data_IF_615875469944
#
_entry.id   IF_615875469944
#
_cell.length_a   1.000
_cell.length_b   1.000
_cell.length_c   1.000
_cell.angle_alpha   90.00
_cell.angle_beta   90.00
_cell.angle_gamma   90.00
#
_symmetry.space_group_name_H-M   'P 1'
#
loop_
_entity.id
_entity.type
_entity.pdbx_description
1 polymer ?
#
# COMPACT_ATOMS: atom_id res chain seq x y z
N UNK A 1 -18.83 18.86 77.70
CA UNK A 1 -19.00 17.97 75.99
C UNK A 1 -18.30 18.26 75.38
N UNK A 2 -17.50 18.28 74.33
CA UNK A 2 -16.94 18.52 73.47
C UNK A 2 -16.67 17.75 72.47
N UNK A 3 -17.67 18.04 71.68
CA UNK A 3 -17.31 17.04 70.34
C UNK A 3 -16.38 17.69 69.13
N UNK A 4 -15.37 17.21 68.74
CA UNK A 4 -14.04 17.01 67.78
C UNK A 4 -14.65 16.38 66.38
N UNK A 5 -15.02 17.19 65.31
CA UNK A 5 -15.66 16.91 64.39
C UNK A 5 -14.49 17.12 63.57
N UNK A 6 -13.73 15.53 62.96
CA UNK A 6 -12.38 15.80 62.66
C UNK A 6 -13.15 15.65 60.64
N UNK A 7 -12.22 16.76 59.87
CA UNK A 7 -12.63 16.83 58.66
C UNK A 7 -11.23 15.98 57.60
N UNK A 8 -11.79 14.59 57.39
CA UNK A 8 -10.90 14.25 56.45
C UNK A 8 -10.65 14.77 54.93
N UNK A 9 -10.01 15.61 54.53
CA UNK A 9 -9.74 16.23 53.10
C UNK A 9 -8.79 14.90 52.28
N UNK A 10 -9.87 14.23 51.62
CA UNK A 10 -9.38 13.44 50.50
C UNK A 10 -9.10 13.93 49.07
N UNK A 11 -7.72 13.77 49.02
CA UNK A 11 -6.55 14.04 48.34
C UNK A 11 -7.10 13.39 46.92
N UNK A 12 -8.16 13.63 45.75
CA UNK A 12 -7.90 12.82 44.30
C UNK A 12 -7.08 12.76 43.48
N UNK A 13 -6.29 11.60 43.57
CA UNK A 13 -5.21 12.32 42.61
C UNK A 13 -5.48 11.41 40.82
N UNK A 14 -6.10 12.89 40.32
CA UNK A 14 -6.32 12.66 38.48
C UNK A 14 -4.98 12.33 38.02
N UNK A 15 -4.59 11.28 37.69
CA UNK A 15 -4.16 10.07 36.47
C UNK A 15 -4.30 10.81 35.58
N UNK A 16 -3.72 11.54 34.99
CA UNK A 16 -3.94 11.92 33.42
C UNK A 16 -3.22 11.02 32.71
N UNK A 17 -3.80 9.89 32.01
CA UNK A 17 -3.47 8.96 31.18
C UNK A 17 -3.05 9.91 29.97
N UNK A 18 -1.88 9.46 29.48
CA UNK A 18 -1.89 10.46 28.47
C UNK A 18 -1.84 9.08 27.25
N UNK A 19 -2.85 9.40 26.49
CA UNK A 19 -3.81 7.94 25.33
C UNK A 19 -2.85 8.47 24.55
N UNK A 20 -1.88 7.67 24.11
CA UNK A 20 -0.78 7.29 23.07
C UNK A 20 -1.74 7.52 21.85
N UNK A 21 -2.22 8.60 20.56
CA UNK A 21 -2.78 8.64 19.44
C UNK A 21 -2.26 7.88 18.69
N UNK A 22 -2.87 6.16 18.16
CA UNK A 22 -2.39 5.58 17.41
C UNK A 22 -1.79 6.30 15.98
N UNK A 23 -0.98 6.10 15.08
CA UNK A 23 -0.74 6.67 13.83
C UNK A 23 -1.65 6.64 12.87
N UNK A 24 -1.97 7.73 12.38
CA UNK A 24 -3.15 8.13 11.62
C UNK A 24 -3.21 6.97 10.49
N UNK A 25 -4.14 6.37 9.66
CA UNK A 25 -4.39 5.71 8.56
C UNK A 25 -4.04 6.47 7.43
N UNK A 26 -2.77 6.20 6.10
CA UNK A 26 -2.41 7.07 5.22
C UNK A 26 -3.36 6.43 3.72
N UNK A 27 -3.56 6.90 2.68
CA UNK A 27 -3.90 6.08 1.43
C UNK A 27 -3.07 7.05 0.21
N UNK A 28 -2.66 6.56 -0.63
CA UNK A 28 -2.21 6.82 -1.78
C UNK A 28 -2.82 6.55 -3.37
N UNK A 29 -3.55 7.35 -3.65
CA UNK A 29 -4.44 6.14 -5.46
C UNK A 29 -3.89 7.32 -6.46
N UNK A 30 -3.99 6.43 -7.60
CA UNK A 30 -3.34 6.96 -8.76
C UNK A 30 -4.34 6.61 -9.87
N UNK A 31 -4.81 7.18 -11.22
CA UNK A 31 -5.57 6.31 -11.67
C UNK A 31 -4.80 7.36 -12.77
N UNK A 32 -4.80 6.16 -14.38
CA UNK A 32 -4.74 6.63 -15.46
C UNK A 32 -5.64 5.82 -16.39
N UNK A 33 -6.20 6.62 -17.42
CA UNK A 33 -6.52 6.49 -18.65
C UNK A 33 -5.59 5.92 -19.91
N UNK A 34 -6.17 4.70 -20.32
CA UNK A 34 -4.77 4.04 -21.53
C UNK A 34 -5.59 3.68 -22.14
N UNK A 35 -5.53 4.24 -23.98
CA UNK A 35 -6.03 4.04 -25.10
C UNK A 35 -5.81 2.51 -25.55
N UNK A 36 -6.02 1.44 -24.68
CA UNK A 36 -6.35 0.21 -25.03
C UNK A 36 -7.24 -0.66 -23.97
N UNK A 37 -8.04 -1.98 -24.99
CA UNK A 37 -8.82 -2.50 -24.17
C UNK A 37 -8.39 -2.67 -22.57
N UNK A 38 -9.55 -2.76 -21.74
CA UNK A 38 -9.33 -3.25 -20.29
C UNK A 38 -8.99 -4.81 -20.31
N UNK A 39 -9.33 -5.67 -21.20
CA UNK A 39 -9.00 -6.98 -21.21
C UNK A 39 -7.26 -6.83 -21.96
N UNK A 40 -6.84 -6.07 -22.63
CA UNK A 40 -5.74 -6.04 -23.04
C UNK A 40 -5.00 -5.68 -22.11
N UNK A 41 -5.31 -4.98 -21.27
CA UNK A 41 -4.18 -4.42 -19.99
C UNK A 41 -4.44 -5.37 -18.45
N UNK A 42 -5.67 -5.74 -18.65
CA UNK A 42 -5.38 -6.98 -17.30
C UNK A 42 -4.65 -8.10 -17.64
N UNK A 43 -4.86 -8.60 -18.73
CA UNK A 43 -3.60 -9.56 -19.47
C UNK A 43 -2.26 -9.29 -19.24
N UNK A 44 -1.63 -8.01 -19.35
CA UNK A 44 -0.19 -7.52 -18.81
C UNK A 44 -0.16 -7.23 -17.51
N UNK A 45 -1.05 -6.81 -16.37
CA UNK A 45 -0.51 -6.96 -15.12
C UNK A 45 -1.28 -8.08 -14.39
N UNK A 46 -2.64 -8.76 -14.72
CA UNK A 46 -3.01 -9.76 -14.02
C UNK A 46 -2.30 -10.75 -12.92
N UNK A 47 -0.72 -11.25 -14.08
CA UNK A 47 -0.19 -11.99 -13.67
C UNK A 47 0.61 -11.49 -12.04
N UNK A 48 0.17 -12.33 -11.13
CA UNK A 48 1.09 -11.61 -9.59
C UNK A 48 2.97 -11.69 -9.68
N UNK A 49 3.74 -12.29 -10.65
CA UNK A 49 4.74 -13.06 -10.54
C UNK A 49 5.30 -11.98 -11.80
N UNK A 50 5.14 -10.92 -12.37
CA UNK A 50 5.61 -10.12 -13.45
C UNK A 50 5.69 -8.75 -13.18
N UNK A 51 5.45 -8.13 -12.24
CA UNK A 51 5.77 -6.86 -12.00
C UNK A 51 6.60 -6.16 -12.60
N UNK A 52 7.94 -6.88 -12.69
CA UNK A 52 9.39 -5.95 -13.07
C UNK A 52 9.02 -6.58 -14.82
N UNK A 53 7.89 -6.72 -15.51
CA UNK A 53 7.72 -6.07 -16.57
C UNK A 53 7.28 -5.17 -17.20
N UNK A 54 6.53 -4.63 -16.29
CA UNK A 54 5.77 -3.20 -16.83
C UNK A 54 6.31 -2.09 -15.48
N UNK A 55 6.80 -2.83 -14.15
CA UNK A 55 7.06 -1.88 -13.23
C UNK A 55 8.62 -1.62 -13.60
N UNK A 56 8.68 -0.19 -13.87
CA UNK A 56 10.47 0.80 -13.74
C UNK A 56 11.27 0.42 -13.16
N UNK A 57 10.66 0.39 -11.66
CA UNK A 57 11.49 0.52 -10.65
C UNK A 57 12.12 -1.06 -9.67
N UNK A 58 10.89 -1.91 -10.39
CA UNK A 58 11.24 -3.65 -10.20
C UNK A 58 12.35 -4.15 -11.22
N UNK A 59 13.31 -4.82 -10.13
CA UNK A 59 14.58 -5.46 -11.58
C UNK A 59 14.25 -7.37 -11.22
N UNK A 60 13.44 -8.02 -10.26
CA UNK A 60 12.85 -8.83 -10.68
C UNK A 60 11.85 -9.52 -9.95
N UNK A 61 10.68 -10.73 -10.07
CA UNK A 61 9.74 -10.76 -9.27
C UNK A 61 9.78 -12.16 -9.31
N UNK A 62 9.29 -12.59 -8.45
CA UNK A 62 9.56 -14.50 -7.98
C UNK A 62 8.79 -14.32 -7.01
N UNK A 63 7.64 -15.93 -7.09
CA UNK A 63 6.89 -16.46 -5.95
C UNK A 63 7.99 -17.45 -5.42
N UNK A 64 7.86 -17.04 -4.02
CA UNK A 64 8.70 -17.87 -2.82
C UNK A 64 7.39 -18.47 -2.08
N UNK A 65 6.64 -18.67 -2.41
CA UNK A 65 5.44 -19.22 -1.03
C UNK A 65 4.08 -19.23 -2.17
N UNK A 66 3.69 -20.20 -1.66
CA UNK A 66 2.27 -20.79 -2.60
C UNK A 66 2.33 -20.89 -3.92
N UNK A 67 1.26 -20.10 -4.62
CA UNK A 67 1.14 -21.06 -5.98
C UNK A 67 1.01 -19.46 -7.08
N UNK A 68 1.25 -18.77 -7.54
CA UNK A 68 1.05 -17.39 -8.79
C UNK A 68 -0.12 -17.78 -8.83
N UNK A 69 -0.95 -16.15 -8.56
CA UNK A 69 -2.43 -15.84 -8.91
C UNK A 69 -3.15 -16.59 -7.77
N UNK A 70 -2.66 -17.27 -6.89
CA UNK A 70 -3.79 -17.97 -6.20
C UNK A 70 -3.46 -17.05 -4.72
N UNK A 71 -4.66 -17.02 -3.77
CA UNK A 71 -4.86 -16.02 -2.48
C UNK A 71 -3.85 -17.09 -1.47
N UNK A 72 -2.93 -15.78 -1.03
CA UNK A 72 -1.94 -16.94 -0.31
C UNK A 72 -0.71 -16.55 -0.87
N UNK A 73 -0.61 -16.60 -2.11
CA UNK A 73 0.73 -16.75 -2.41
C UNK A 73 1.69 -14.97 -2.52
N UNK A 74 2.96 -15.17 -2.11
CA UNK A 74 4.39 -14.38 -1.38
C UNK A 74 5.14 -14.77 -2.65
N UNK A 75 5.13 -13.22 -3.04
CA UNK A 75 6.17 -12.88 -3.82
C UNK A 75 7.42 -11.99 -3.20
N UNK A 76 8.86 -12.26 -3.82
CA UNK A 76 9.72 -10.93 -3.68
C UNK A 76 9.99 -10.22 -4.83
N UNK A 77 10.08 -9.35 -4.75
CA UNK A 77 10.63 -8.11 -5.34
C UNK A 77 11.98 -8.01 -5.11
N UNK A 78 12.82 -7.27 -6.22
CA UNK A 78 14.13 -6.92 -5.62
C UNK A 78 14.03 -5.43 -6.98
N UNK A 79 14.47 -3.99 -6.14
CA UNK A 79 14.62 -3.10 -6.75
C UNK A 79 15.66 -2.78 -7.60
N UNK A 80 15.32 -2.23 -8.35
CA UNK A 80 17.01 -1.51 -9.48
C UNK A 80 17.51 -0.82 -8.73
N UNK A 81 17.24 -0.17 -7.66
CA UNK A 81 17.54 0.60 -6.84
C UNK A 81 18.25 0.35 -5.31
N UNK A 82 18.40 -0.95 -5.42
CA UNK A 82 18.54 -1.77 -3.92
C UNK A 82 17.49 -1.60 -3.32
N UNK A 83 17.70 -3.39 -2.58
CA UNK A 83 16.79 -3.81 -1.44
C UNK A 83 15.44 -4.56 -2.41
N UNK A 84 14.60 -4.77 -1.43
CA UNK A 84 13.47 -5.96 -1.87
C UNK A 84 12.35 -5.95 -0.75
N UNK A 85 11.58 -6.18 -1.32
CA UNK A 85 9.96 -5.73 -0.62
C UNK A 85 9.11 -7.51 -0.46
N UNK A 86 8.65 -8.05 0.30
CA UNK A 86 7.92 -9.12 0.22
C UNK A 86 6.26 -8.92 0.38
N UNK A 87 5.42 -9.56 -0.67
CA UNK A 87 4.02 -9.48 -0.77
C UNK A 87 3.50 -10.61 -0.44
N UNK A 88 2.29 -10.11 0.07
CA UNK A 88 1.17 -11.30 0.15
C UNK A 88 -0.32 -10.99 -0.91
N UNK A 89 -0.42 -11.76 -1.60
CA UNK A 89 -1.69 -11.74 -2.75
C UNK A 89 -3.10 -12.06 -1.41
N UNK A 90 -3.81 -11.08 -1.60
CA UNK A 90 -4.76 -11.31 -0.22
C UNK A 90 -6.06 -11.60 -1.10
N UNK A 91 -6.70 -10.88 -2.10
CA UNK A 91 -7.68 -11.07 -3.25
C UNK A 91 -7.47 -11.38 -4.32
N UNK A 92 -7.86 -12.16 -5.53
CA UNK A 92 -7.57 -12.64 -7.13
C UNK A 92 -8.82 -12.56 -7.15
N UNK A 93 -9.49 -11.73 -7.92
CA UNK A 93 -10.45 -11.37 -9.11
C UNK A 93 -10.52 -11.20 -10.44
N UNK A 94 -10.35 -12.58 -11.31
CA UNK A 94 -10.02 -12.04 -12.79
C UNK A 94 -11.11 -11.59 -13.29
N UNK A 95 -12.68 -11.76 -13.13
CA UNK A 95 -13.54 -11.14 -13.44
C UNK A 95 -13.90 -9.85 -12.87
N UNK A 96 -13.78 -9.22 -12.30
CA UNK A 96 -13.94 -7.88 -11.49
C UNK A 96 -12.39 -7.02 -12.50
N UNK A 97 -11.81 -8.08 -12.51
CA UNK A 97 -10.21 -7.24 -13.16
C UNK A 97 -9.35 -6.45 -12.08
N UNK A 98 -9.11 -7.08 -10.93
CA UNK A 98 -8.14 -6.29 -9.56
C UNK A 98 -7.90 -7.57 -8.90
N UNK A 99 -6.81 -7.10 -8.26
CA UNK A 99 -5.87 -8.29 -7.11
C UNK A 99 -5.75 -7.08 -6.07
N UNK A 100 -5.52 -8.17 -4.38
CA UNK A 100 -5.42 -7.25 -3.68
C UNK A 100 -4.09 -7.71 -2.81
N UNK A 101 -3.28 -6.98 -2.43
CA UNK A 101 -1.81 -7.30 -1.75
C UNK A 101 -1.72 -6.77 -0.58
N UNK A 102 -0.85 -7.35 0.44
CA UNK A 102 -0.19 -7.05 1.35
C UNK A 102 1.66 -7.11 1.65
N UNK A 103 2.14 -5.61 1.65
CA UNK A 103 3.47 -5.92 2.05
C UNK A 103 3.58 -6.48 3.59
N UNK A 104 4.42 -7.90 3.64
CA UNK A 104 4.61 -8.06 4.61
C UNK A 104 5.87 -7.93 5.29
N UNK A 105 7.15 -7.31 4.09
CA UNK A 105 8.24 -6.56 5.25
C UNK A 105 8.79 -5.87 4.01
N UNK A 106 9.84 -4.62 3.92
CA UNK A 106 10.50 -4.57 2.72
C UNK A 106 10.98 -2.79 2.95
N UNK A 107 12.14 -2.25 2.10
CA UNK A 107 12.34 -1.16 2.39
C UNK A 107 11.65 0.41 2.11
N UNK A 108 10.55 -0.02 2.13
CA UNK A 108 9.43 1.10 1.59
C UNK A 108 9.25 1.69 3.20
N UNK A 109 9.17 2.85 2.86
CA UNK A 109 8.61 4.04 4.56
C UNK A 109 7.22 3.48 4.84
N UNK A 110 6.69 2.24 4.79
CA UNK A 110 5.35 2.33 5.21
C UNK A 110 5.14 0.97 6.14
N UNK A 111 3.92 0.70 6.96
CA UNK A 111 3.54 -0.26 7.57
C UNK A 111 2.07 -0.33 7.74
N UNK A 112 1.70 -1.95 7.95
CA UNK A 112 0.50 -1.89 7.96
C UNK A 112 -0.47 -1.78 6.31
N UNK A 113 0.72 -2.00 5.47
CA UNK A 113 0.19 -1.64 3.70
C UNK A 113 -1.19 -3.02 3.46
N UNK A 114 -1.92 -2.32 2.42
CA UNK A 114 -2.38 -3.32 1.38
C UNK A 114 -2.75 -2.17 0.41
N UNK A 115 -2.82 -3.25 -0.40
CA UNK A 115 -3.38 -2.13 -1.99
C UNK A 115 -3.96 -2.72 -2.75
N UNK A 116 -4.65 -2.16 -3.68
CA UNK A 116 -5.33 -3.04 -4.66
C UNK A 116 -5.18 -2.51 -6.10
N UNK A 117 -4.79 -3.12 -7.36
CA UNK A 117 -4.56 -2.84 -8.59
C UNK A 117 -6.56 -2.97 -9.11
N UNK A 118 -6.78 -2.01 -10.26
CA UNK A 118 -8.14 -2.51 -10.57
C UNK A 118 -8.36 -1.66 -11.77
N UNK A 119 -8.75 -2.56 -12.93
CA UNK A 119 -8.78 -1.90 -14.70
C UNK A 119 -9.96 -2.25 -14.47
N UNK A 120 -10.81 -0.94 -15.16
CA UNK A 120 -11.81 -0.60 -15.81
C UNK A 120 -12.00 -0.74 -17.06
N UNK A 121 -13.42 -1.02 -17.42
CA UNK A 121 -13.50 -0.69 -19.26
C UNK A 121 -13.97 0.90 -18.99
N UNK A 122 -13.16 1.70 -20.16
CA UNK A 122 -13.40 3.41 -20.15
C UNK A 122 -13.91 3.43 -21.71
N UNK A 123 -14.64 2.38 -22.23
CA UNK A 123 -14.83 3.02 -23.46
C UNK A 123 -14.41 1.22 -24.35
N UNK A 124 -14.80 1.58 -25.68
CA UNK A 124 -14.20 -0.29 -26.45
C UNK A 124 -12.95 -0.46 -26.56
N UNK A 125 -11.99 0.56 -26.77
CA UNK A 125 -10.49 0.59 -27.36
C UNK A 125 -9.89 1.72 -25.88
N UNK A 126 -10.36 1.50 -24.42
CA UNK A 126 -10.04 2.21 -23.45
C UNK A 126 -10.31 1.88 -21.76
N UNK A 127 -9.37 1.93 -21.40
CA UNK A 127 -9.63 1.86 -19.97
C UNK A 127 -9.30 2.16 -19.03
N UNK A 128 -9.94 2.56 -17.68
CA UNK A 128 -9.23 3.16 -16.34
C UNK A 128 -8.51 1.92 -15.69
N UNK A 129 -6.99 2.80 -15.31
CA UNK A 129 -6.40 1.69 -14.19
C UNK A 129 -5.95 2.51 -13.32
N UNK A 130 -6.43 1.77 -11.71
CA UNK A 130 -6.35 2.48 -10.42
C UNK A 130 -5.79 1.57 -9.66
N UNK A 131 -4.42 2.11 -9.20
CA UNK A 131 -3.34 1.68 -8.09
C UNK A 131 -3.83 2.48 -6.69
N UNK A 132 -4.42 1.69 -5.92
CA UNK A 132 -5.06 2.48 -4.47
C UNK A 132 -4.22 1.55 -3.51
N UNK A 133 -3.92 2.33 -2.01
CA UNK A 133 -3.24 1.84 -0.96
C UNK A 133 -3.16 2.57 0.06
N UNK A 134 -4.12 1.85 1.35
CA UNK A 134 -4.15 1.93 2.49
C UNK A 134 -2.68 1.43 3.43
N UNK A 135 -2.46 2.76 4.11
CA UNK A 135 -1.07 2.34 5.20
C UNK A 135 -0.83 3.28 6.13
N UNK A 136 0.12 2.84 6.80
CA UNK A 136 0.76 4.02 8.52
C UNK A 136 1.98 3.90 7.66
N UNK A 137 2.80 5.37 8.22
CA UNK A 137 4.00 5.33 7.76
C UNK A 137 4.82 4.51 8.57
N UNK A 138 6.03 4.23 8.63
CA UNK A 138 6.61 2.63 8.85
C UNK A 138 7.55 3.30 10.49
N UNK A 139 7.72 4.22 10.53
CA UNK A 139 7.91 4.60 11.97
C UNK A 139 6.48 5.40 12.51
N UNK A 140 6.15 4.60 13.43
CA UNK A 140 4.85 5.22 13.79
C UNK A 140 4.99 6.03 15.27
N UNK A 141 6.24 6.26 15.77
CA UNK A 141 6.51 6.90 16.77
C UNK A 141 6.17 8.20 16.36
N UNK A 142 5.73 9.15 17.86
CA UNK A 142 5.53 10.46 17.70
C UNK A 142 5.77 11.66 17.13
N UNK A 143 7.58 11.43 16.73
CA UNK A 143 8.14 12.19 16.10
C UNK A 143 9.04 11.57 15.16
N UNK A 144 8.57 11.47 14.22
CA UNK A 144 9.35 10.69 12.97
C UNK A 144 10.12 11.88 12.38
N UNK A 145 11.69 11.16 11.95
CA UNK A 145 12.41 11.90 10.99
C UNK A 145 11.51 12.27 9.95
N UNK A 146 12.53 13.18 9.01
CA UNK A 146 11.34 13.80 8.00
C UNK A 146 11.41 12.79 6.36
N UNK A 147 12.20 12.04 6.55
CA UNK A 147 12.04 10.87 5.50
C UNK A 147 11.27 9.84 5.88
N UNK A 148 10.42 9.85 7.42
CA UNK A 148 9.85 8.56 8.23
C UNK A 148 8.42 8.88 8.22
N UNK A 149 8.62 10.47 7.83
CA UNK A 149 6.98 11.38 8.49
C UNK A 149 5.45 10.78 7.64
N UNK A 150 4.72 11.64 8.07
CA UNK A 150 3.70 10.37 6.61
C UNK A 150 3.32 11.28 5.43
N UNK A 151 3.92 12.52 5.18
CA UNK A 151 4.19 13.51 4.30
C UNK A 151 4.88 12.19 3.35
N UNK A 152 6.23 12.05 3.42
CA UNK A 152 6.89 10.76 2.90
C UNK A 152 6.60 9.61 2.18
N UNK A 153 5.77 9.07 3.38
CA UNK A 153 5.37 7.60 3.10
C UNK A 153 4.24 8.14 1.97
N UNK A 154 2.96 8.84 2.06
CA UNK A 154 2.60 9.31 0.88
C UNK A 154 2.90 9.78 -0.15
N UNK A 155 4.22 10.55 -0.09
CA UNK A 155 4.72 10.78 -1.76
C UNK A 155 5.29 9.42 -2.11
N UNK A 156 5.87 8.72 -1.10
CA UNK A 156 6.62 7.75 -1.80
C UNK A 156 5.99 6.67 -2.84
N UNK A 157 4.59 6.49 -1.98
CA UNK A 157 3.73 5.32 -2.92
C UNK A 157 2.84 6.03 -3.19
N UNK A 158 2.76 7.45 -3.59
CA UNK A 158 2.04 7.86 -4.89
C UNK A 158 3.00 7.67 -6.01
N UNK A 159 4.15 8.10 -5.79
CA UNK A 159 5.20 8.32 -6.68
C UNK A 159 5.61 6.52 -7.28
N UNK A 160 5.71 5.42 -6.41
CA UNK A 160 5.81 4.46 -6.95
C UNK A 160 4.69 3.50 -7.94
N UNK A 161 3.36 4.17 -7.47
CA UNK A 161 2.10 3.96 -8.41
C UNK A 161 2.06 4.62 -9.36
N UNK A 162 2.18 6.08 -9.69
CA UNK A 162 2.48 6.60 -10.75
C UNK A 162 3.50 6.67 -11.73
N UNK A 163 4.50 6.23 -11.18
CA UNK A 163 5.54 5.73 -12.66
C UNK A 163 5.17 4.24 -12.77
N UNK A 164 4.87 3.04 -12.36
CA UNK A 164 4.33 1.76 -12.65
C UNK A 164 3.38 2.08 -13.87
N UNK A 165 2.07 3.42 -13.52
CA UNK A 165 1.15 3.37 -14.46
C UNK A 165 1.58 4.13 -15.33
N UNK A 166 2.62 5.22 -15.66
CA UNK A 166 2.39 5.86 -16.61
C UNK A 166 3.46 4.71 -17.65
N UNK A 167 4.57 4.06 -17.01
CA UNK A 167 4.74 3.20 -17.90
C UNK A 167 4.28 1.95 -18.44
N UNK A 168 2.89 1.37 -17.84
CA UNK A 168 2.04 0.60 -18.36
C UNK A 168 1.59 1.38 -19.47
N UNK A 169 1.00 2.78 -19.35
CA UNK A 169 0.45 3.70 -20.40
C UNK A 169 1.07 3.70 -21.60
N UNK A 170 2.40 3.93 -21.25
CA UNK A 170 3.57 3.84 -22.26
C UNK A 170 3.55 2.38 -22.96
N UNK A 171 3.77 1.17 -22.82
CA UNK A 171 3.53 -0.08 -23.32
C UNK A 171 2.87 -0.20 -23.83
N UNK A 172 1.27 -0.02 -23.25
CA UNK A 172 0.04 -0.22 -24.11
C UNK A 172 -0.38 0.61 -25.08
N UNK A 173 0.56 1.63 -25.11
CA UNK A 173 -0.29 2.84 -26.26
C UNK A 173 1.04 2.76 -27.20
N UNK A 174 2.20 1.88 -27.43
CA UNK A 174 3.18 1.89 -28.06
C UNK A 174 3.20 0.65 -29.28
N UNK A 175 1.85 -0.13 -28.50
CA UNK A 175 1.44 -1.48 -29.62
C UNK A 175 0.41 -1.14 -30.66
#
# INVERSE_FOLDING_TARGET
>A
MKINTAIVTGLVLFTCGTAWAAAPRLTASKTVTIDASASKIWHTVRDFNALNTWHPAVASDEIVEGKNNTVGAVRLLTLKGGGTIKEKLLAFDPAGRSFKYAILEGVLPVSDYTSTLMVKSAGKNKSSVTWSGHFKRKNVGDNPADNENDKTAVDTMGGVYQAGLDNLKKMAEAQ
#
